data_IF_028825245826
#
_entry.id   IF_028825245826
#
_cell.length_a   1.000
_cell.length_b   1.000
_cell.length_c   1.000
_cell.angle_alpha   90.00
_cell.angle_beta   90.00
_cell.angle_gamma   90.00
#
_symmetry.space_group_name_H-M   'P 1'
#
loop_
_entity.id
_entity.type
_entity.pdbx_description
1 polymer ?
#
# COMPACT_ATOMS: atom_id res chain seq x y z
N UNK A 1 -6.02 7.92 13.08
CA UNK A 1 -6.29 7.98 11.68
C UNK A 1 -7.46 8.87 11.17
N UNK A 2 -6.70 9.25 9.67
CA UNK A 2 -7.75 10.27 9.04
C UNK A 2 -8.77 9.41 8.33
N UNK A 3 -9.59 9.67 7.99
CA UNK A 3 -10.70 9.18 7.16
C UNK A 3 -11.34 10.17 6.34
N UNK A 4 -12.14 9.82 4.96
CA UNK A 4 -12.96 10.42 4.13
C UNK A 4 -14.15 10.66 5.04
N UNK A 5 -14.89 11.92 4.79
CA UNK A 5 -16.40 11.83 5.73
C UNK A 5 -16.99 12.80 4.42
N UNK A 6 -17.92 13.27 4.20
CA UNK A 6 -19.09 14.25 3.70
C UNK A 6 -18.38 15.81 4.24
N UNK A 7 -18.30 15.91 5.21
CA UNK A 7 -17.24 17.26 6.21
C UNK A 7 -16.06 17.63 5.36
N UNK A 8 -15.28 16.84 4.86
CA UNK A 8 -14.05 16.65 4.48
C UNK A 8 -13.52 16.43 2.46
N UNK A 9 -15.02 16.14 2.62
CA UNK A 9 -15.24 15.89 0.63
C UNK A 9 -14.21 16.58 -0.09
N UNK A 10 -14.82 17.99 0.38
CA UNK A 10 -14.20 19.09 -1.05
C UNK A 10 -12.35 19.80 -0.62
N UNK A 11 -12.12 18.80 0.96
CA UNK A 11 -10.50 18.63 0.53
C UNK A 11 -10.14 18.02 0.20
N UNK A 12 -10.59 16.82 0.33
CA UNK A 12 -9.85 15.45 -0.90
C UNK A 12 -10.23 15.81 -2.21
N UNK A 13 -11.41 16.46 -2.77
CA UNK A 13 -11.17 16.88 -4.02
C UNK A 13 -10.31 17.89 -4.37
N UNK A 14 -9.81 18.81 -3.56
CA UNK A 14 -8.81 19.64 -3.45
C UNK A 14 -7.23 19.10 -3.65
N UNK A 15 -7.22 18.64 -3.04
CA UNK A 15 -5.75 17.67 -2.74
C UNK A 15 -5.79 17.70 -0.82
N UNK A 16 -4.79 17.10 -0.52
CA UNK A 16 -4.47 16.79 1.33
C UNK A 16 -3.22 16.55 1.43
N UNK A 17 -2.44 17.13 2.55
CA UNK A 17 -0.85 17.45 2.64
C UNK A 17 -0.96 15.48 3.12
N UNK A 18 -0.18 15.13 2.92
CA UNK A 18 0.60 13.88 3.08
C UNK A 18 0.43 13.42 4.62
N UNK A 19 0.64 14.77 5.38
CA UNK A 19 1.45 15.16 6.56
C UNK A 19 -0.18 14.75 7.65
N UNK A 20 -1.23 14.27 6.94
CA UNK A 20 -2.39 14.34 7.69
C UNK A 20 -2.52 12.76 7.80
N UNK A 21 -1.82 12.10 7.04
CA UNK A 21 -2.26 10.90 6.71
C UNK A 21 -1.60 10.05 8.08
N UNK A 22 -1.96 8.72 8.41
CA UNK A 22 -1.06 7.57 9.11
C UNK A 22 0.07 7.85 8.36
N UNK A 23 1.00 6.87 9.26
CA UNK A 23 2.31 6.34 8.50
C UNK A 23 1.90 5.29 7.56
N UNK A 24 1.05 4.41 7.63
CA UNK A 24 0.65 3.17 6.70
C UNK A 24 -0.04 3.46 5.50
N UNK A 25 -0.63 4.93 5.74
CA UNK A 25 -1.45 5.38 4.66
C UNK A 25 -0.20 6.03 3.67
N UNK A 26 0.56 6.57 4.31
CA UNK A 26 1.92 7.08 3.43
C UNK A 26 2.87 6.23 2.99
N UNK A 27 2.88 5.21 4.00
CA UNK A 27 3.76 4.13 2.65
C UNK A 27 3.39 3.18 1.69
N UNK A 28 1.89 3.02 2.07
CA UNK A 28 1.51 2.34 0.89
C UNK A 28 1.72 3.20 -0.03
N UNK A 29 0.97 4.25 -0.32
CA UNK A 29 1.19 5.41 -1.35
C UNK A 29 2.55 5.65 -1.96
N UNK A 30 3.59 5.47 -1.32
CA UNK A 30 5.18 5.76 -1.48
C UNK A 30 5.25 4.18 -2.39
N UNK A 31 4.92 3.22 -1.85
CA UNK A 31 5.21 1.78 -2.66
C UNK A 31 4.58 1.53 -3.52
N UNK A 32 3.20 2.19 -3.75
CA UNK A 32 2.71 1.86 -5.37
C UNK A 32 3.40 2.85 -6.14
N UNK A 33 3.50 3.98 -5.82
CA UNK A 33 4.38 5.22 -6.93
C UNK A 33 5.85 5.14 -7.33
N UNK A 34 6.85 3.82 -6.10
CA UNK A 34 7.77 3.21 -6.65
C UNK A 34 7.88 2.48 -6.96
N UNK A 35 6.48 1.49 -7.31
CA UNK A 35 6.30 0.62 -8.39
C UNK A 35 4.92 1.25 -10.01
N UNK A 36 5.39 1.98 -9.98
CA UNK A 36 4.81 3.16 -11.08
C UNK A 36 3.41 3.18 -11.10
N UNK A 37 2.74 2.66 -9.85
CA UNK A 37 0.94 3.15 -9.87
C UNK A 37 0.65 4.29 -9.52
N UNK A 38 -0.21 4.92 -10.60
CA UNK A 38 -0.35 6.58 -9.99
C UNK A 38 -1.57 6.29 -9.30
N UNK A 39 -2.41 5.44 -8.79
CA UNK A 39 -3.94 5.35 -8.35
C UNK A 39 -3.79 4.31 -7.16
N UNK A 40 -4.14 4.37 -6.28
CA UNK A 40 -3.99 3.48 -5.06
C UNK A 40 -5.92 3.96 -3.79
N UNK A 41 -6.47 2.73 -4.22
CA UNK A 41 -7.18 2.58 -3.65
C UNK A 41 -7.47 2.18 -1.51
N UNK A 42 -7.97 2.82 -0.87
CA UNK A 42 -7.72 2.42 0.59
C UNK A 42 -9.34 2.89 0.78
N UNK A 43 -9.72 1.65 1.85
CA UNK A 43 -11.23 1.76 2.32
C UNK A 43 -11.08 2.73 3.36
N UNK A 44 -10.34 3.53 3.92
CA UNK A 44 -10.70 4.65 5.09
C UNK A 44 -10.52 5.83 4.37
N UNK A 45 -9.92 6.36 2.85
CA UNK A 45 -9.76 7.29 2.26
C UNK A 45 -10.51 7.47 1.10
N UNK A 46 -11.47 6.11 0.46
CA UNK A 46 -12.15 6.01 -0.62
C UNK A 46 -13.29 5.58 -0.32
N UNK A 47 -14.05 5.36 0.75
CA UNK A 47 -15.40 4.91 1.02
C UNK A 47 -15.75 6.23 1.92
N UNK A 48 -16.88 7.04 2.19
CA UNK A 48 -17.61 7.65 2.84
C UNK A 48 -18.19 7.30 4.32
N UNK A 49 -16.94 7.55 5.31
CA UNK A 49 -17.22 6.80 6.53
C UNK A 49 -18.56 7.17 7.51
N UNK A 50 -19.00 8.35 7.26
CA UNK A 50 -20.66 8.69 7.81
C UNK A 50 -21.90 8.54 6.99
N UNK A 51 -21.76 7.65 5.84
CA UNK A 51 -22.55 7.57 5.28
C UNK A 51 -22.80 6.15 5.14
N UNK A 52 -24.09 5.42 5.58
CA UNK A 52 -24.40 3.84 5.65
C UNK A 52 -24.53 3.16 4.24
N UNK A 53 -25.05 3.99 3.50
CA UNK A 53 -25.46 3.77 2.13
C UNK A 53 -24.57 3.46 1.07
N UNK A 54 -24.03 4.32 1.11
CA UNK A 54 -22.29 4.83 0.77
C UNK A 54 -21.61 3.66 0.84
N UNK A 55 -21.39 3.34 2.36
CA UNK A 55 -20.84 2.21 2.68
C UNK A 55 -21.06 0.76 2.73
N UNK A 56 -22.82 0.76 1.99
CA UNK A 56 -23.01 -0.45 1.73
C UNK A 56 -22.69 -0.86 0.51
N UNK A 57 -22.69 0.13 -0.36
CA UNK A 57 -22.52 0.28 -1.79
C UNK A 57 -21.03 -0.37 -2.18
N UNK A 58 -20.22 0.61 -1.76
CA UNK A 58 -18.85 -0.11 -1.90
C UNK A 58 -18.60 -1.14 -1.01
N UNK A 59 -18.86 -1.95 -0.08
CA UNK A 59 -18.74 -3.13 0.46
C UNK A 59 -19.35 -4.16 -0.10
N UNK A 60 -20.12 -4.00 -1.39
CA UNK A 60 -20.31 -4.63 -2.05
C UNK A 60 -19.54 -5.19 -3.54
N UNK A 61 -18.78 -4.39 -3.59
CA UNK A 61 -17.52 -3.64 -4.49
C UNK A 61 -16.46 -5.13 -4.17
N UNK A 62 -16.05 -4.32 -3.49
CA UNK A 62 -15.24 -4.71 -2.29
C UNK A 62 -14.12 -5.85 -2.96
N UNK A 63 -14.89 -7.12 -3.14
CA UNK A 63 -14.37 -8.18 -4.12
C UNK A 63 -13.97 -8.42 -4.92
N UNK A 64 -14.52 -7.56 -5.98
CA UNK A 64 -14.44 -7.15 -7.01
C UNK A 64 -13.41 -6.20 -7.12
N UNK A 65 -13.21 -5.13 -6.73
CA UNK A 65 -11.87 -4.49 -6.71
C UNK A 65 -10.69 -5.20 -6.19
N UNK A 66 -10.66 -5.84 -5.37
CA UNK A 66 -9.17 -7.13 -5.25
C UNK A 66 -9.09 -7.74 -6.15
N UNK A 67 -10.37 -8.00 -6.27
CA UNK A 67 -9.56 -9.26 -7.71
C UNK A 67 -9.63 -8.85 -8.98
N UNK A 68 -9.77 -7.04 -9.00
CA UNK A 68 -9.32 -6.65 -10.60
C UNK A 68 -8.10 -5.63 -10.23
N UNK A 69 -7.68 -5.57 -9.04
CA UNK A 69 -6.33 -4.96 -8.60
C UNK A 69 -4.79 -5.51 -9.29
N UNK A 70 -4.36 -4.60 -9.89
CA UNK A 70 -2.78 -4.92 -10.67
C UNK A 70 -1.77 -5.58 -9.44
N UNK A 71 -2.07 -4.63 -8.16
CA UNK A 71 -1.43 -4.32 -6.95
C UNK A 71 -1.92 -4.55 -6.02
N UNK A 72 -2.03 -5.77 -4.56
CA UNK A 72 -2.89 -5.52 -3.75
C UNK A 72 -1.65 -5.35 -2.28
N UNK A 73 -1.61 -4.33 -1.64
CA UNK A 73 -0.72 -4.41 -0.59
C UNK A 73 -1.10 -4.72 0.91
N UNK A 74 -0.96 -5.66 1.35
CA UNK A 74 -1.11 -5.83 2.85
C UNK A 74 -0.14 -5.83 3.61
N UNK A 75 -0.83 -4.42 4.66
CA UNK A 75 0.06 -4.45 5.78
C UNK A 75 -0.13 -5.36 6.85
N UNK A 76 0.23 -6.47 7.08
CA UNK A 76 0.09 -7.79 8.13
C UNK A 76 0.45 -7.28 9.43
N UNK A 77 1.85 -6.34 9.20
CA UNK A 77 2.34 -7.24 10.68
C UNK A 77 2.50 -5.37 11.23
N UNK A 78 1.67 -4.77 11.28
CA UNK A 78 1.23 -3.69 12.44
C UNK A 78 -0.27 -3.89 12.38
N UNK A 79 -0.24 -3.85 14.35
CA UNK A 79 -1.58 -3.41 15.06
C UNK A 79 -2.50 -2.62 15.00
N UNK A 80 -1.30 -1.46 14.51
CA UNK A 80 -1.71 0.08 14.61
C UNK A 80 -1.74 0.68 13.18
N UNK A 81 -2.40 1.79 12.68
CA UNK A 81 -2.30 2.12 11.12
C UNK A 81 -1.38 3.37 11.42
N UNK A 82 -0.90 4.16 12.41
CA UNK A 82 0.10 4.72 12.79
C UNK A 82 1.16 5.02 12.97
N UNK A 83 1.94 3.35 13.19
CA UNK A 83 3.12 2.48 13.02
C UNK A 83 3.78 2.47 11.61
N UNK A 84 2.74 2.23 10.47
CA UNK A 84 3.33 2.13 9.31
C UNK A 84 3.70 0.51 9.25
N UNK A 85 4.51 -0.39 8.10
CA UNK A 85 4.69 -1.34 7.87
C UNK A 85 6.02 -1.84 7.70
N UNK A 86 6.92 -0.18 6.52
CA UNK A 86 8.05 -0.33 6.56
C UNK A 86 8.93 -0.18 8.04
N UNK A 87 9.84 -1.04 7.93
CA UNK A 87 10.94 -1.36 9.10
C UNK A 87 12.54 -0.91 8.57
N UNK A 88 12.85 0.05 8.58
CA UNK A 88 13.91 0.79 8.46
C UNK A 88 14.96 0.04 9.28
N UNK A 89 15.66 -1.57 9.03
CA UNK A 89 16.70 -1.92 9.77
C UNK A 89 17.58 -2.97 8.75
N UNK A 90 17.15 -2.48 7.68
CA UNK A 90 18.15 -2.58 6.49
C UNK A 90 19.20 -1.85 6.64
N UNK A 91 20.45 -1.61 7.72
CA UNK A 91 21.85 -1.45 7.58
C UNK A 91 22.15 -2.05 7.00
N UNK A 92 22.50 -1.67 5.20
CA UNK A 92 22.73 -2.09 3.93
C UNK A 92 24.23 -1.61 4.25
N UNK A 93 24.83 -1.69 5.84
CA UNK A 93 26.39 -0.39 6.11
C UNK A 93 27.30 -1.86 5.41
N UNK A 94 26.93 -2.98 5.04
CA UNK A 94 28.04 -3.80 4.82
C UNK A 94 27.55 -4.85 3.63
N UNK A 95 26.49 -5.24 3.09
CA UNK A 95 25.51 -5.99 2.63
C UNK A 95 26.35 -6.06 1.23
N UNK A 96 26.30 -7.09 0.34
CA UNK A 96 26.85 -7.21 -1.19
C UNK A 96 25.43 -8.38 -0.91
N UNK A 97 25.27 -8.10 -2.18
CA UNK A 97 23.88 -9.29 -2.52
C UNK A 97 24.47 -9.81 -3.70
N UNK A 98 24.34 -11.31 -3.90
CA UNK A 98 24.27 -12.72 -4.49
C UNK A 98 22.83 -12.69 -5.58
N UNK A 99 22.82 -12.14 -6.34
CA UNK A 99 21.71 -12.67 -7.43
C UNK A 99 22.18 -14.19 -7.69
N UNK A 100 20.74 -15.26 -8.02
CA UNK A 100 21.03 -16.43 -8.31
C UNK A 100 20.93 -16.54 -10.22
N UNK A 101 22.01 -16.70 -10.28
CA UNK A 101 21.98 -16.68 -12.12
C UNK A 101 22.24 -18.27 -12.45
N UNK A 102 21.35 -18.47 -13.19
CA UNK A 102 21.15 -20.30 -13.77
C UNK A 102 22.11 -20.28 -14.65
N UNK A 103 23.25 -21.04 -14.52
CA UNK A 103 24.22 -21.51 -15.84
C UNK A 103 24.20 -23.17 -16.48
N UNK A 104 23.89 -23.36 -17.45
CA UNK A 104 23.42 -24.15 -18.52
C UNK A 104 23.62 -25.42 -17.98
N UNK A 105 22.38 -25.99 -18.49
CA UNK A 105 21.65 -27.24 -18.03
C UNK A 105 22.38 -28.56 -17.20
N UNK A 106 23.83 -28.32 -17.33
CA UNK A 106 24.48 -29.78 -16.59
C UNK A 106 25.66 -29.26 -15.53
N UNK A 107 25.38 -28.08 -14.40
CA UNK A 107 25.79 -27.71 -13.82
C UNK A 107 24.94 -27.14 -12.23
N UNK A 108 25.14 -28.33 -11.04
CA UNK A 108 25.06 -27.84 -10.05
C UNK A 108 24.40 -26.28 -10.09
N UNK A 109 23.53 -25.85 -8.62
CA UNK A 109 23.56 -24.50 -8.82
C UNK A 109 24.94 -24.22 -7.51
N UNK A 110 26.31 -23.42 -7.70
CA UNK A 110 27.05 -23.09 -7.00
C UNK A 110 27.75 -21.69 -8.08
N UNK A 111 28.36 -20.51 -7.55
CA UNK A 111 28.48 -19.57 -7.95
C UNK A 111 29.43 -20.13 -8.80
N UNK A 112 29.45 -19.72 -10.39
CA UNK A 112 30.91 -20.27 -11.17
C UNK A 112 32.20 -19.58 -9.86
#
# INVERSE_FOLDING_TARGET
MFKLRSANKSAFEKGIKLSKFCATHCQAIRAARGLDYDFIWIDALCIMQDDIQDWAAQASEVPEIYNNADLTIVAGRSNDAEKGFFKSEYILANSYIQLPYRCSENSSPTNC
#
